data_IF_582375774323
#
_entry.id   IF_582375774323
#
_cell.length_a   1.000
_cell.length_b   1.000
_cell.length_c   1.000
_cell.angle_alpha   90.00
_cell.angle_beta   90.00
_cell.angle_gamma   90.00
#
_symmetry.space_group_name_H-M   'P 1'
#
loop_
_entity.id
_entity.type
_entity.pdbx_description
1 polymer ?
#
# COMPACT_ATOMS: atom_id res chain seq x y z
N UNK A 1 13.81 32.54 1.93
CA UNK A 1 14.31 31.03 1.51
C UNK A 1 13.30 29.93 2.38
N UNK A 2 12.32 29.70 1.60
CA UNK A 2 11.39 28.83 2.52
C UNK A 2 12.14 27.33 2.55
N UNK A 3 12.08 26.99 3.63
CA UNK A 3 13.33 25.66 4.21
C UNK A 3 12.51 24.74 3.03
N UNK A 4 13.83 23.81 2.50
CA UNK A 4 13.41 22.22 1.86
C UNK A 4 12.73 20.87 2.83
N UNK A 5 12.62 21.67 3.77
CA UNK A 5 12.06 20.68 5.38
C UNK A 5 10.58 20.02 5.30
N UNK A 6 9.78 21.09 4.65
CA UNK A 6 8.31 20.45 4.51
C UNK A 6 8.14 19.57 3.12
N UNK A 7 8.97 18.67 2.80
CA UNK A 7 8.35 17.78 1.75
C UNK A 7 7.31 16.64 2.93
N UNK A 8 6.19 16.88 2.36
CA UNK A 8 5.25 16.16 2.90
C UNK A 8 5.51 14.67 2.37
N UNK A 9 5.78 13.35 3.04
CA UNK A 9 6.52 12.37 3.05
C UNK A 9 4.86 11.57 2.87
N UNK A 10 5.35 10.76 1.27
CA UNK A 10 4.20 9.96 0.26
C UNK A 10 3.98 8.90 1.60
N UNK A 11 2.74 8.76 1.93
CA UNK A 11 2.12 7.45 2.93
C UNK A 11 2.09 6.31 2.44
N UNK A 12 3.58 5.33 2.39
CA UNK A 12 3.21 4.24 1.83
C UNK A 12 3.41 2.79 2.65
N UNK A 13 2.42 1.57 2.42
CA UNK A 13 2.45 0.67 2.96
C UNK A 13 1.25 1.30 4.08
N UNK A 14 0.15 1.20 3.70
CA UNK A 14 -1.23 1.43 4.45
C UNK A 14 -1.48 0.50 5.39
N UNK A 15 -1.52 -0.66 4.99
CA UNK A 15 -2.16 -2.02 6.21
C UNK A 15 -1.34 -1.87 7.48
N UNK A 16 0.42 -1.91 6.35
CA UNK A 16 0.91 -2.63 8.03
C UNK A 16 2.17 -1.89 8.46
N UNK A 17 2.18 -0.42 7.72
CA UNK A 17 1.93 0.60 8.35
C UNK A 17 1.13 1.43 9.08
N UNK A 18 0.21 0.95 9.31
CA UNK A 18 -1.24 1.52 9.70
C UNK A 18 -1.18 0.65 11.81
N UNK A 19 -0.88 -0.46 11.36
CA UNK A 19 -0.52 -1.61 12.45
C UNK A 19 0.58 -1.54 13.11
N UNK A 20 1.51 -1.15 12.79
CA UNK A 20 2.83 -0.70 12.85
C UNK A 20 3.72 0.25 13.69
N UNK A 21 2.93 1.47 12.64
CA UNK A 21 3.38 2.31 13.09
C UNK A 21 2.49 3.19 14.22
N UNK A 22 0.51 2.65 13.67
CA UNK A 22 -0.04 2.66 14.85
C UNK A 22 0.28 2.38 16.51
N UNK A 23 1.19 1.37 16.46
CA UNK A 23 1.36 0.39 17.59
C UNK A 23 2.37 1.24 17.95
N UNK A 24 3.52 1.48 17.00
CA UNK A 24 4.41 2.29 17.63
C UNK A 24 4.25 3.95 18.33
N UNK A 25 3.50 4.22 17.53
CA UNK A 25 2.59 5.69 18.20
C UNK A 25 2.02 5.32 19.42
N UNK A 26 1.32 4.57 19.46
CA UNK A 26 0.64 4.11 20.90
C UNK A 26 1.72 3.82 21.64
N UNK A 27 2.56 3.38 21.32
CA UNK A 27 3.35 2.57 22.87
C UNK A 27 4.31 4.12 22.81
N UNK A 28 4.91 5.23 21.93
CA UNK A 28 5.49 6.40 22.54
C UNK A 28 4.06 7.13 23.43
N UNK A 29 2.54 7.31 22.94
CA UNK A 29 1.85 7.81 23.77
C UNK A 29 1.30 7.72 25.29
N UNK A 30 2.19 5.97 25.40
CA UNK A 30 2.03 5.71 26.93
C UNK A 30 3.20 6.24 27.40
N UNK A 31 4.74 7.20 26.95
CA UNK A 31 5.44 7.08 27.39
C UNK A 31 6.63 6.52 27.54
N UNK A 32 6.44 5.71 26.22
CA UNK A 32 7.73 4.78 26.20
C UNK A 32 8.70 5.52 25.55
N UNK A 33 10.45 5.78 25.50
CA UNK A 33 10.82 6.24 24.58
C UNK A 33 10.98 5.35 23.35
N UNK A 34 12.18 6.57 22.68
CA UNK A 34 11.96 5.53 20.62
C UNK A 34 12.60 4.51 20.81
N UNK A 35 13.70 4.23 21.64
CA UNK A 35 14.18 2.68 21.84
C UNK A 35 13.19 1.71 22.30
N UNK A 36 12.44 1.66 23.44
CA UNK A 36 11.88 0.66 23.91
C UNK A 36 10.26 0.88 23.17
N UNK A 37 10.18 1.27 22.96
CA UNK A 37 8.67 1.70 21.87
C UNK A 37 9.21 0.81 20.59
N UNK A 38 10.33 0.78 19.82
CA UNK A 38 10.64 0.27 18.37
C UNK A 38 11.01 -1.26 18.55
N UNK A 39 11.45 -1.45 19.73
CA UNK A 39 12.30 -2.21 19.97
C UNK A 39 10.82 -3.80 19.95
N UNK A 40 9.88 -2.97 20.78
CA UNK A 40 8.43 -3.83 21.66
C UNK A 40 7.47 -3.71 20.12
N UNK A 41 7.50 -2.85 19.55
CA UNK A 41 6.46 -2.49 18.08
C UNK A 41 7.45 -3.55 17.11
N UNK A 42 8.69 -4.31 17.17
CA UNK A 42 9.07 -4.79 16.49
C UNK A 42 9.04 -6.53 16.64
N UNK A 43 9.30 -6.55 18.22
CA UNK A 43 9.05 -8.25 18.33
C UNK A 43 7.51 -8.32 18.21
N UNK A 44 6.50 -7.51 18.38
CA UNK A 44 5.06 -7.44 18.25
C UNK A 44 4.79 -8.21 16.76
N UNK A 45 5.23 -7.54 15.84
CA UNK A 45 5.32 -7.18 14.18
C UNK A 45 5.88 -8.69 13.56
N UNK A 46 6.77 -9.10 14.01
CA UNK A 46 7.23 -10.53 13.95
C UNK A 46 6.97 -11.62 14.44
N UNK A 47 6.37 -11.39 15.22
CA UNK A 47 5.45 -12.29 16.34
C UNK A 47 3.61 -12.58 15.50
N UNK A 48 3.50 -11.09 15.07
CA UNK A 48 2.26 -11.36 13.98
C UNK A 48 2.47 -12.11 12.72
N UNK A 49 3.62 -11.52 12.04
CA UNK A 49 4.10 -12.21 11.43
C UNK A 49 4.06 -13.99 11.17
N UNK A 50 5.00 -14.35 12.14
CA UNK A 50 4.81 -15.62 12.47
C UNK A 50 3.39 -16.31 12.22
N UNK A 51 2.63 -15.38 13.53
CA UNK A 51 1.68 -16.08 12.93
C UNK A 51 0.33 -16.12 11.86
N UNK A 52 0.84 -15.47 11.32
CA UNK A 52 -0.30 -15.05 9.56
C UNK A 52 0.43 -16.32 9.02
N UNK A 53 1.43 -16.72 9.52
CA UNK A 53 1.86 -18.46 8.36
C UNK A 53 2.85 -17.81 7.40
N UNK A 54 3.57 -16.52 7.74
CA UNK A 54 5.02 -15.62 7.38
C UNK A 54 4.90 -15.79 5.53
N UNK A 55 3.89 -15.66 4.85
CA UNK A 55 3.44 -15.20 3.30
C UNK A 55 4.15 -14.26 2.88
N UNK A 56 4.87 -14.27 1.85
CA UNK A 56 5.79 -13.27 1.40
C UNK A 56 5.43 -11.70 1.70
N UNK A 57 4.19 -11.19 1.40
CA UNK A 57 3.41 -10.33 1.87
C UNK A 57 3.67 -9.54 3.22
N UNK A 58 3.56 -10.88 3.93
CA UNK A 58 3.45 -10.18 5.11
C UNK A 58 5.33 -10.11 5.56
N UNK A 59 6.57 -11.26 5.27
CA UNK A 59 7.79 -11.29 5.25
C UNK A 59 8.01 -9.61 4.77
N UNK A 60 7.86 -8.90 3.27
CA UNK A 60 7.96 -7.66 3.10
C UNK A 60 7.84 -7.03 4.39
N UNK A 61 6.22 -7.19 4.76
CA UNK A 61 5.57 -5.87 5.51
C UNK A 61 6.57 -6.01 6.90
N UNK A 62 6.81 -6.82 7.46
CA UNK A 62 7.87 -6.71 8.50
C UNK A 62 8.83 -6.23 8.33
N UNK A 63 9.70 -6.62 7.23
CA UNK A 63 11.18 -6.05 6.77
C UNK A 63 11.16 -4.76 6.54
N UNK A 64 10.45 -4.53 6.19
CA UNK A 64 9.98 -2.91 5.82
C UNK A 64 9.54 -2.00 6.96
N UNK A 65 8.92 -2.39 7.69
CA UNK A 65 8.69 -1.88 9.64
C UNK A 65 9.88 -1.56 9.97
N UNK A 66 10.67 -2.97 10.11
CA UNK A 66 11.75 -2.83 10.65
C UNK A 66 12.77 -2.10 9.93
N UNK A 67 13.00 -1.55 8.52
CA UNK A 67 13.83 -0.77 8.04
C UNK A 67 13.24 0.54 8.54
N UNK A 68 12.10 0.94 8.17
CA UNK A 68 11.70 2.29 8.93
C UNK A 68 11.82 2.48 10.66
N UNK A 69 11.79 1.64 11.59
CA UNK A 69 11.90 1.95 12.86
C UNK A 69 13.50 1.91 12.80
N UNK A 70 14.20 1.46 12.29
CA UNK A 70 15.63 1.29 12.79
C UNK A 70 16.28 2.54 12.07
N UNK A 71 15.67 2.95 10.57
CA UNK A 71 16.04 4.48 10.32
C UNK A 71 16.09 5.51 11.29
N UNK A 72 14.82 5.43 11.86
CA UNK A 72 14.49 6.19 13.12
C UNK A 72 15.26 6.24 13.85
N UNK A 73 15.62 5.01 14.40
CA UNK A 73 16.79 4.78 15.58
C UNK A 73 17.94 5.61 15.24
N UNK A 74 18.36 4.99 14.45
CA UNK A 74 19.57 5.87 13.64
C UNK A 74 19.57 7.18 13.26
N UNK A 75 18.79 8.17 13.24
CA UNK A 75 18.34 9.58 13.08
C UNK A 75 18.58 9.36 11.31
N UNK A 76 18.52 8.36 10.21
CA UNK A 76 18.06 8.14 8.70
C UNK A 76 17.02 8.47 8.50
N UNK A 77 17.29 9.16 7.16
CA UNK A 77 15.48 9.27 6.56
C UNK A 77 15.64 7.86 6.02
N UNK A 78 14.37 7.15 6.08
CA UNK A 78 14.17 6.26 4.91
C UNK A 78 12.91 6.36 4.17
N UNK A 79 13.95 5.57 3.02
CA UNK A 79 13.57 5.48 2.13
C UNK A 79 13.16 4.76 1.23
N UNK A 80 11.90 4.47 0.70
CA UNK A 80 11.13 3.81 0.03
C UNK A 80 11.24 2.66 -0.96
N UNK A 81 11.89 3.20 -1.80
CA UNK A 81 12.64 2.70 -3.11
C UNK A 81 14.01 1.70 -2.58
N UNK A 82 14.71 2.11 -1.68
CA UNK A 82 16.20 1.81 -0.71
C UNK A 82 15.44 0.48 -0.06
N UNK A 83 14.27 0.58 0.90
CA UNK A 83 13.91 -0.63 1.87
C UNK A 83 13.14 -1.60 0.95
N UNK A 84 12.28 -1.07 -0.50
CA UNK A 84 11.99 -2.39 -1.34
C UNK A 84 13.22 -2.98 -1.76
N UNK A 85 14.18 -2.52 -2.16
CA UNK A 85 15.20 -3.29 -2.62
C UNK A 85 16.17 -4.18 -1.29
N UNK A 86 15.73 -3.63 -0.52
CA UNK A 86 16.71 -4.36 0.71
C UNK A 86 15.29 -5.88 1.25
N UNK A 87 14.52 -5.71 1.01
CA UNK A 87 13.11 -6.47 1.34
C UNK A 87 13.27 -7.41 0.75
N UNK A 88 13.09 -7.23 -1.15
CA UNK A 88 13.38 -7.93 -2.31
C UNK A 88 14.69 -9.13 -1.90
N UNK A 89 16.10 -8.09 -1.19
CA UNK A 89 17.08 -9.08 -1.68
C UNK A 89 17.07 -10.31 -0.44
N UNK A 90 16.46 -9.63 0.91
CA UNK A 90 16.23 -10.44 2.01
C UNK A 90 15.20 -11.91 1.58
N UNK A 91 14.00 -11.81 1.07
CA UNK A 91 13.06 -12.25 0.69
C UNK A 91 13.44 -13.75 -0.58
N UNK A 92 14.28 -13.53 -1.35
CA UNK A 92 14.79 -13.68 -1.89
C UNK A 92 15.89 -15.09 -2.02
N UNK A 93 17.07 -14.32 -1.17
CA UNK A 93 18.32 -14.89 -0.57
C UNK A 93 17.60 -16.30 0.03
N UNK A 94 16.38 -16.04 1.22
CA UNK A 94 15.88 -17.22 1.94
C UNK A 94 14.99 -18.22 0.70
N UNK A 95 14.66 -17.69 0.02
CA UNK A 95 13.78 -18.43 -1.36
C UNK A 95 13.79 -18.20 -2.67
N UNK A 96 14.99 -18.36 -3.64
CA UNK A 96 15.08 -17.77 -5.30
C UNK A 96 13.52 -18.02 -5.72
N UNK A 97 12.88 -19.15 -5.15
CA UNK A 97 11.60 -19.68 -6.27
C UNK A 97 10.39 -18.41 -5.80
N UNK A 98 10.15 -17.33 -4.64
CA UNK A 98 9.39 -16.45 -4.68
C UNK A 98 9.45 -15.35 -5.76
N UNK A 99 10.64 -15.83 -6.52
CA UNK A 99 10.47 -13.96 -7.42
C UNK A 99 9.40 -14.98 -8.59
N UNK A 100 8.88 -15.82 -8.51
CA UNK A 100 8.03 -16.37 -9.43
C UNK A 100 6.56 -16.53 -8.21
N UNK A 101 6.41 -16.40 -7.34
CA UNK A 101 5.27 -16.30 -6.29
C UNK A 101 4.61 -14.73 -6.58
N UNK A 102 3.36 -15.02 -6.82
CA UNK A 102 2.03 -14.13 -6.86
C UNK A 102 2.08 -13.26 -6.04
N UNK A 103 2.09 -13.61 -4.60
CA UNK A 103 2.09 -12.71 -3.72
C UNK A 103 3.48 -11.76 -3.57
N UNK A 104 4.14 -12.24 -4.18
CA UNK A 104 5.55 -11.62 -4.49
C UNK A 104 5.38 -10.19 -5.41
N UNK A 105 4.80 -11.11 -6.32
CA UNK A 105 4.87 -9.69 -7.59
C UNK A 105 3.65 -8.84 -7.45
N UNK A 106 2.81 -9.14 -7.06
CA UNK A 106 1.69 -8.18 -6.45
C UNK A 106 1.76 -7.03 -5.13
N UNK A 107 2.04 -8.03 -4.37
CA UNK A 107 3.05 -7.13 -3.20
C UNK A 107 3.95 -5.81 -3.46
N UNK A 108 4.91 -6.08 -4.48
CA UNK A 108 6.07 -5.17 -4.92
C UNK A 108 5.19 -4.55 -5.96
N UNK A 109 4.92 -5.07 -7.03
CA UNK A 109 4.14 -4.50 -8.31
C UNK A 109 3.24 -2.94 -7.36
N UNK A 110 2.34 -3.46 -6.76
CA UNK A 110 1.59 -2.42 -5.83
C UNK A 110 2.26 -1.41 -4.85
N UNK A 111 3.32 -1.87 -4.03
CA UNK A 111 4.03 -0.54 -3.59
C UNK A 111 5.18 -0.10 -4.14
N UNK A 112 5.34 -0.73 -5.61
CA UNK A 112 6.42 0.24 -6.61
C UNK A 112 5.14 1.16 -6.77
N UNK A 113 4.08 0.92 -7.46
CA UNK A 113 2.73 1.45 -8.17
C UNK A 113 2.89 2.77 -7.04
N UNK A 114 2.30 2.94 -5.90
CA UNK A 114 1.77 3.84 -5.01
C UNK A 114 3.19 4.89 -4.55
N UNK A 115 4.18 4.04 -4.50
CA UNK A 115 5.24 4.59 -3.85
C UNK A 115 6.43 5.40 -4.55
N UNK A 116 6.78 4.94 -5.99
CA UNK A 116 7.59 5.37 -7.25
C UNK A 116 7.13 6.06 -7.84
N UNK A 117 5.45 5.48 -8.49
CA UNK A 117 4.92 5.84 -9.77
C UNK A 117 3.81 6.82 -9.18
N UNK A 118 3.11 6.62 -8.46
CA UNK A 118 2.41 7.52 -7.90
C UNK A 118 2.58 9.19 -7.70
N UNK A 119 3.89 9.12 -6.77
CA UNK A 119 4.42 10.82 -6.96
C UNK A 119 4.86 11.12 -7.82
N UNK A 120 5.13 10.55 -9.31
CA UNK A 120 5.57 11.17 -10.34
C UNK A 120 4.48 11.67 -10.63
N UNK A 121 3.50 10.86 -11.11
CA UNK A 121 2.36 11.27 -11.82
C UNK A 121 1.48 12.49 -10.60
N UNK A 122 1.59 12.92 -9.67
CA UNK A 122 0.82 13.36 -8.96
C UNK A 122 1.45 14.43 -8.61
N UNK A 123 3.20 14.38 -8.66
CA UNK A 123 3.74 15.95 -8.81
C UNK A 123 4.10 16.84 -10.20
N UNK A 124 3.63 15.99 -11.20
CA UNK A 124 3.48 16.40 -12.24
C UNK A 124 1.76 17.31 -12.88
N UNK A 125 0.28 17.10 -12.29
CA UNK A 125 -0.90 17.40 -12.25
C UNK A 125 -0.83 18.09 -11.22
N UNK A 126 -0.51 18.20 -9.97
CA UNK A 126 0.21 19.30 -8.95
C UNK A 126 0.25 20.40 -9.54
N UNK A 127 1.52 20.45 -10.61
CA UNK A 127 2.07 21.42 -11.48
C UNK A 127 1.17 21.97 -12.63
N UNK A 128 0.56 20.55 -12.92
CA UNK A 128 -0.27 21.40 -14.06
C UNK A 128 -1.44 22.38 -13.79
N UNK A 129 -1.73 22.27 -12.29
CA UNK A 129 -2.75 22.27 -11.87
C UNK A 129 -3.11 23.55 -10.75
N UNK A 130 -2.82 24.83 -10.99
CA UNK A 130 -2.45 25.82 -9.97
C UNK A 130 -3.93 26.35 -9.41
N UNK A 131 -4.76 25.37 -9.12
CA UNK A 131 -5.85 25.19 -9.02
C UNK A 131 -6.51 24.49 -7.59
N UNK A 132 -6.14 25.22 -6.23
CA UNK A 132 -6.77 24.76 -5.36
C UNK A 132 -8.63 23.67 -5.34
N UNK A 133 -8.56 22.96 -5.89
CA UNK A 133 -9.86 22.25 -6.01
C UNK A 133 -10.03 21.13 -4.78
N UNK A 134 -10.92 21.60 -4.31
CA UNK A 134 -11.82 21.14 -3.05
C UNK A 134 -12.47 19.51 -2.87
N UNK A 135 -12.00 19.13 -4.13
CA UNK A 135 -12.00 17.69 -4.30
C UNK A 135 -11.32 16.46 -4.02
N UNK A 136 -9.43 17.49 -4.16
CA UNK A 136 -8.36 16.22 -4.05
C UNK A 136 -8.07 15.33 -3.76
N UNK A 137 -8.47 15.03 -2.16
CA UNK A 137 -7.96 14.00 -1.61
C UNK A 137 -9.47 12.25 -2.06
N UNK A 138 -10.37 12.30 -2.84
CA UNK A 138 -10.91 11.85 -3.41
C UNK A 138 -10.57 11.39 -4.57
N UNK A 139 -10.29 12.15 -5.63
CA UNK A 139 -9.06 12.26 -6.66
C UNK A 139 -7.93 11.46 -7.08
N UNK A 140 -7.56 12.04 -5.73
CA UNK A 140 -5.48 11.36 -5.43
C UNK A 140 -6.16 9.94 -4.85
N UNK A 141 -6.97 9.23 -4.19
CA UNK A 141 -7.19 8.33 -3.68
C UNK A 141 -7.45 7.38 -4.79
N UNK A 142 -8.04 7.89 -5.95
CA UNK A 142 -9.52 7.36 -6.85
C UNK A 142 -7.57 7.16 -7.95
N UNK A 143 -6.95 8.11 -8.58
CA UNK A 143 -6.25 7.87 -9.13
C UNK A 143 -4.68 6.83 -8.84
N UNK A 144 -4.70 7.24 -7.23
CA UNK A 144 -4.14 6.67 -6.96
C UNK A 144 -4.31 4.77 -7.10
N UNK A 145 -5.42 4.49 -6.77
CA UNK A 145 -5.80 3.04 -7.06
C UNK A 145 -5.93 2.33 -8.37
N UNK A 146 -5.88 3.55 -9.27
CA UNK A 146 -5.60 3.40 -10.87
C UNK A 146 -4.36 2.92 -11.24
N UNK A 147 -3.22 3.35 -10.75
CA UNK A 147 -1.70 3.34 -10.85
C UNK A 147 -1.20 2.24 -10.16
N UNK A 148 -1.59 1.56 -8.98
CA UNK A 148 -1.70 0.47 -8.35
C UNK A 148 -2.61 -0.70 -9.35
N UNK A 149 -3.63 -0.39 -9.67
CA UNK A 149 -4.27 -1.76 -10.99
C UNK A 149 -3.41 -1.44 -12.10
N UNK A 150 -3.46 -0.84 -12.85
CA UNK A 150 -2.34 -0.77 -14.03
C UNK A 150 -0.91 -1.13 -13.71
N UNK A 151 -0.04 -0.95 -12.81
CA UNK A 151 1.21 -1.50 -12.03
C UNK A 151 0.97 -3.23 -12.15
N UNK A 152 -0.08 -3.75 -11.43
CA UNK A 152 -0.56 -4.95 -10.99
C UNK A 152 -1.17 -5.83 -12.07
N UNK A 153 -1.65 -5.07 -13.28
CA UNK A 153 -2.71 -6.08 -13.78
C UNK A 153 -1.44 -6.85 -15.09
N UNK A 154 -0.62 -6.76 -15.65
CA UNK A 154 0.09 -7.92 -15.80
C UNK A 154 0.55 -9.40 -15.26
N UNK A 155 0.69 -8.56 -14.20
CA UNK A 155 0.78 -9.77 -13.19
C UNK A 155 -0.52 -10.61 -12.73
N UNK A 156 -1.49 -10.01 -12.55
CA UNK A 156 -2.90 -10.73 -12.06
C UNK A 156 -3.65 -11.42 -13.03
N UNK A 157 -2.86 -10.65 -14.90
CA UNK A 157 -3.60 -11.57 -15.64
C UNK A 157 -3.01 -13.19 -16.03
N UNK A 158 -1.62 -12.93 -15.61
CA UNK A 158 -1.12 -14.08 -15.74
C UNK A 158 -1.39 -15.28 -14.56
N UNK A 159 -1.59 -14.87 -13.53
CA UNK A 159 -1.62 -15.57 -12.06
C UNK A 159 -3.15 -16.29 -12.56
N UNK A 160 -4.10 -15.23 -12.17
CA UNK A 160 -5.56 -15.57 -12.73
C UNK A 160 -6.39 -15.39 -14.01
N UNK A 161 -5.71 -15.37 -14.75
CA UNK A 161 -5.88 -14.96 -16.29
C UNK A 161 -7.37 -14.30 -16.57
N UNK A 162 -7.87 -13.40 -15.39
CA UNK A 162 -9.47 -12.18 -15.32
C UNK A 162 -8.59 -11.28 -14.19
N UNK A 163 -9.42 -9.85 -14.62
CA UNK A 163 -9.04 -8.82 -13.86
C UNK A 163 -10.95 -8.36 -13.84
N UNK A 164 -10.78 -8.09 -12.34
CA UNK A 164 -11.70 -7.29 -11.80
C UNK A 164 -11.92 -5.93 -12.26
N UNK A 165 -12.48 -5.59 -12.85
CA UNK A 165 -13.06 -3.87 -13.13
C UNK A 165 -13.15 -3.38 -12.16
N UNK A 166 -14.33 -3.93 -10.80
CA UNK A 166 -14.74 -3.38 -9.82
C UNK A 166 -13.89 -3.60 -9.12
N UNK A 167 -12.42 -4.04 -9.06
CA UNK A 167 -11.49 -3.86 -7.85
C UNK A 167 -11.17 -2.62 -7.66
N UNK A 168 -10.91 -1.75 -8.67
CA UNK A 168 -10.55 -0.74 -8.88
C UNK A 168 -11.65 0.39 -7.95
N UNK A 169 -12.48 0.26 -7.97
CA UNK A 169 -13.58 0.76 -6.95
C UNK A 169 -13.86 0.10 -5.16
N UNK A 170 -13.54 -0.66 -5.36
CA UNK A 170 -13.71 -1.58 -4.07
C UNK A 170 -12.05 -1.11 -3.29
N UNK A 171 -10.60 -1.13 -4.19
CA UNK A 171 -9.84 -0.35 -3.40
C UNK A 171 -9.97 1.40 -2.89
N UNK A 172 -10.94 1.93 -4.15
CA UNK A 172 -11.04 3.56 -3.21
C UNK A 172 -12.23 3.29 -2.14
N UNK A 173 -13.05 2.31 -1.30
CA UNK A 173 -14.05 2.29 -0.57
C UNK A 173 -12.96 1.74 0.78
N UNK A 174 -12.62 0.27 0.35
CA UNK A 174 -11.46 -0.03 1.05
C UNK A 174 -10.54 0.65 2.08
N UNK A 175 -9.82 1.49 0.75
CA UNK A 175 -8.40 2.18 1.38
C UNK A 175 -8.71 3.30 2.73
N UNK A 176 -9.87 4.07 2.84
CA UNK A 176 -10.65 4.85 3.73
C UNK A 176 -11.19 4.51 5.03
N UNK A 177 -11.40 2.93 4.62
CA UNK A 177 -12.23 2.22 5.64
C UNK A 177 -11.33 1.10 6.47
N UNK A 178 -10.23 0.83 6.04
CA UNK A 178 -9.71 0.08 6.28
C UNK A 178 -9.04 0.22 7.81
N UNK A 179 -8.75 1.15 8.21
CA UNK A 179 -8.30 1.87 9.45
C UNK A 179 -9.60 1.68 10.73
N UNK A 180 -10.86 1.78 9.92
CA UNK A 180 -12.15 1.23 11.28
C UNK A 180 -12.39 -0.22 10.92
N UNK A 181 -12.06 -0.96 10.29
CA UNK A 181 -11.90 -2.42 10.16
C UNK A 181 -10.79 -2.83 11.36
N UNK A 182 -9.43 -2.68 11.18
CA UNK A 182 -8.16 -2.81 11.82
C UNK A 182 -8.34 -2.26 13.22
N UNK A 183 -9.12 -1.05 13.50
CA UNK A 183 -9.08 -0.33 14.87
C UNK A 183 -9.85 -0.62 15.65
N UNK A 184 -11.37 -1.03 14.91
CA UNK A 184 -12.38 -1.93 15.58
C UNK A 184 -11.78 -3.41 16.05
N UNK A 185 -11.48 -3.90 15.56
CA UNK A 185 -11.23 -5.36 15.57
C UNK A 185 -9.78 -5.50 16.44
N UNK A 186 -9.11 -4.88 16.35
CA UNK A 186 -7.74 -4.70 17.61
C UNK A 186 -8.51 -3.98 18.93
N UNK A 187 -9.70 -3.13 19.05
CA UNK A 187 -10.05 -2.96 20.36
C UNK A 187 -11.14 -3.69 20.72
N UNK A 188 -12.02 -4.72 20.06
CA UNK A 188 -13.00 -5.63 20.30
C UNK A 188 -11.64 -6.86 20.68
N UNK A 189 -10.68 -6.94 20.33
CA UNK A 189 -10.25 -8.26 20.91
C UNK A 189 -9.10 -7.48 21.94
N UNK A 190 -8.74 -6.14 22.46
CA UNK A 190 -8.77 -6.20 23.80
C UNK A 190 -9.63 -5.99 24.79
N UNK A 191 -10.78 -5.22 23.98
CA UNK A 191 -11.66 -5.61 25.10
C UNK A 191 -12.23 -6.70 25.55
N UNK A 192 -12.06 -7.96 24.31
CA UNK A 192 -11.98 -9.35 24.53
C UNK A 192 -11.61 -10.11 25.85
N UNK A 193 -10.76 -9.76 26.65
CA UNK A 193 -9.87 -9.86 27.42
C UNK A 193 -10.50 -9.60 28.80
N UNK A 194 -11.28 -8.52 28.91
CA UNK A 194 -12.33 -8.35 30.28
C UNK A 194 -13.40 -8.50 30.31
N UNK A 195 -14.43 -8.22 28.86
CA UNK A 195 -15.46 -8.38 28.53
C UNK A 195 -16.27 -8.64 27.48
N UNK A 196 -16.84 -10.05 27.45
CA UNK A 196 -17.43 -10.17 25.50
C UNK A 196 -18.29 -9.32 25.25
N UNK A 197 -19.39 -8.77 26.43
CA UNK A 197 -20.10 -7.56 25.85
C UNK A 197 -19.38 -6.74 25.10
N UNK A 198 -18.53 -6.02 26.13
CA UNK A 198 -17.51 -5.08 25.87
C UNK A 198 -17.11 -5.13 23.92
N UNK A 199 -16.41 -6.34 23.62
CA UNK A 199 -15.90 -6.63 22.62
C UNK A 199 -17.00 -6.83 21.82
N UNK A 200 -18.30 -7.59 21.80
CA UNK A 200 -19.24 -7.37 20.76
C UNK A 200 -19.19 -6.11 20.60
N UNK A 201 -19.48 -4.84 21.66
CA UNK A 201 -19.78 -3.74 20.87
C UNK A 201 -18.90 -2.90 20.22
N UNK A 202 -17.72 -2.92 20.38
CA UNK A 202 -16.42 -2.32 20.07
C UNK A 202 -16.21 -3.10 18.50
N UNK A 203 -16.62 -3.84 18.14
CA UNK A 203 -16.93 -5.24 16.82
C UNK A 203 -17.65 -4.58 15.93
N UNK A 204 -18.84 -3.82 16.40
CA UNK A 204 -19.62 -3.33 15.58
C UNK A 204 -19.37 -2.46 14.48
N UNK A 205 -18.37 -1.40 14.31
CA UNK A 205 -18.25 -0.48 13.24
C UNK A 205 -17.54 -1.54 12.04
N UNK A 206 -16.55 -2.35 12.66
CA UNK A 206 -15.81 -3.41 11.83
C UNK A 206 -16.44 -4.70 10.77
N UNK A 207 -18.03 -4.70 11.38
CA UNK A 207 -18.62 -5.53 10.95
C UNK A 207 -19.64 -5.29 9.97
N UNK A 208 -20.07 -3.65 10.43
CA UNK A 208 -21.16 -3.01 9.16
C UNK A 208 -19.81 -2.84 8.17
N UNK A 209 -19.15 -2.50 8.34
CA UNK A 209 -18.00 -2.00 7.19
C UNK A 209 -17.78 -2.94 6.33
N UNK A 210 -17.07 -4.72 6.48
CA UNK A 210 -17.48 -5.59 6.49
C UNK A 210 -18.57 -6.42 5.48
N UNK A 211 -19.85 -6.15 5.72
CA UNK A 211 -21.07 -6.32 5.80
C UNK A 211 -21.07 -5.68 4.43
N UNK A 212 -20.62 -3.97 4.78
CA UNK A 212 -21.40 -3.49 2.96
C UNK A 212 -19.94 -3.71 1.97
N UNK A 213 -19.05 -4.26 2.31
CA UNK A 213 -17.81 -5.00 1.74
C UNK A 213 -18.45 -6.26 0.82
N UNK A 214 -18.74 -6.83 1.40
CA UNK A 214 -19.24 -8.47 1.30
C UNK A 214 -20.99 -8.05 0.45
N UNK A 215 -21.37 -7.47 0.94
CA UNK A 215 -22.76 -7.25 0.08
C UNK A 215 -22.52 -6.65 -1.37
N UNK A 216 -21.58 -5.10 -1.34
CA UNK A 216 -20.98 -4.57 -2.55
C UNK A 216 -20.15 -6.04 -3.54
N UNK A 217 -19.83 -6.47 -2.86
CA UNK A 217 -19.05 -7.87 -4.04
C UNK A 217 -20.30 -8.92 -4.12
N UNK A 218 -21.13 -9.38 -3.55
CA UNK A 218 -22.27 -10.06 -3.91
C UNK A 218 -23.71 -9.36 -5.34
N UNK A 219 -23.38 -8.03 -4.68
CA UNK A 219 -24.31 -7.21 -6.22
C UNK A 219 -23.11 -6.81 -7.38
N UNK A 220 -21.90 -6.97 -7.00
CA UNK A 220 -20.78 -6.92 -8.09
C UNK A 220 -21.02 -8.26 -9.19
N UNK A 221 -20.64 -9.41 -8.11
CA UNK A 221 -20.81 -10.96 -9.03
C UNK A 221 -21.73 -11.30 -9.86
N UNK A 222 -23.01 -10.03 -9.80
CA UNK A 222 -24.54 -10.80 -10.56
C UNK A 222 -23.94 -9.48 -11.97
N UNK A 223 -23.55 -8.79 -11.73
CA UNK A 223 -22.75 -8.46 -13.35
C UNK A 223 -22.40 -8.73 -14.31
N UNK A 224 -22.53 -9.38 -15.30
CA UNK A 224 -22.07 -9.95 -16.57
C UNK A 224 -20.70 -9.05 -16.47
N UNK A 225 -20.18 -7.79 -16.46
CA UNK A 225 -19.23 -6.96 -16.83
C UNK A 225 -18.47 -6.52 -15.87
N UNK A 226 -18.36 -7.08 -14.69
CA UNK A 226 -17.62 -7.10 -13.22
C UNK A 226 -15.89 -7.83 -13.69
N UNK A 227 -15.89 -8.92 -14.41
CA UNK A 227 -14.67 -9.72 -14.60
C UNK A 227 -14.51 -9.29 -16.34
N UNK A 228 -13.31 -8.73 -16.41
CA UNK A 228 -12.78 -9.07 -17.75
C UNK A 228 -12.16 -10.37 -17.82
N UNK A 229 -11.89 -11.35 -18.66
CA UNK A 229 -11.27 -12.44 -18.74
C UNK A 229 -10.61 -12.30 -19.92
N UNK A 230 -9.11 -11.58 -19.86
CA UNK A 230 -8.18 -11.24 -20.68
C UNK A 230 -7.61 -12.64 -21.70
N UNK A 231 -7.34 -13.77 -20.50
CA UNK A 231 -6.47 -14.86 -20.85
C UNK A 231 -5.18 -14.54 -19.95
N UNK A 232 -4.23 -15.84 -20.54
CA UNK A 232 -2.83 -15.39 -19.59
C UNK A 232 -2.11 -14.88 -20.50
N UNK A 233 -1.19 -13.67 -20.85
CA UNK A 233 -0.71 -12.96 -21.43
C UNK A 233 1.12 -13.79 -21.91
N UNK A 234 1.04 -13.93 -22.74
CA UNK A 234 3.11 -14.37 -22.68
C UNK A 234 3.73 -13.46 -22.29
N UNK A 235 5.20 -13.56 -21.56
CA UNK A 235 5.99 -13.01 -20.79
C UNK A 235 6.42 -11.73 -22.46
N UNK A 236 6.50 -11.67 -23.01
CA UNK A 236 6.73 -10.51 -24.42
C UNK A 236 5.68 -9.95 -23.89
N UNK A 237 4.28 -9.66 -23.92
CA UNK A 237 3.63 -9.06 -23.63
C UNK A 237 3.94 -8.46 -22.61
N UNK A 238 3.83 -9.28 -21.20
CA UNK A 238 4.24 -8.33 -20.11
C UNK A 238 5.48 -7.83 -20.45
N UNK A 239 6.41 -8.15 -21.17
CA UNK A 239 7.65 -7.12 -20.91
C UNK A 239 7.16 -5.96 -22.12
N UNK A 240 6.37 -6.07 -23.17
CA UNK A 240 5.87 -4.80 -23.62
C UNK A 240 4.94 -3.99 -23.02
N UNK A 241 4.79 -4.60 -22.38
CA UNK A 241 3.82 -3.34 -21.29
C UNK A 241 4.27 -2.68 -20.26
N UNK A 242 5.23 -3.19 -19.57
CA UNK A 242 6.42 -2.33 -18.41
C UNK A 242 7.45 -1.74 -19.63
N UNK A 243 7.85 -2.04 -20.97
CA UNK A 243 8.43 -1.45 -21.54
C UNK A 243 7.65 -0.10 -21.88
N UNK A 244 6.35 0.00 -22.21
CA UNK A 244 5.49 0.97 -22.68
C UNK A 244 5.05 2.01 -21.58
N UNK A 245 4.85 1.21 -20.49
CA UNK A 245 4.23 1.92 -19.14
C UNK A 245 5.63 2.66 -18.12
N UNK A 246 6.77 2.18 -18.90
CA UNK A 246 7.93 2.53 -18.31
C UNK A 246 8.59 4.38 -19.18
N UNK A 247 8.51 3.83 -20.80
CA UNK A 247 8.41 4.57 -21.15
C UNK A 247 7.69 6.20 -21.48
N UNK A 248 6.16 5.50 -20.99
CA UNK A 248 5.11 6.58 -21.15
C UNK A 248 5.49 7.78 -20.05
N UNK A 249 6.27 7.04 -19.29
CA UNK A 249 6.61 7.95 -17.13
C UNK A 249 7.49 8.58 -17.72
N UNK A 250 8.44 7.67 -18.13
CA UNK A 250 10.03 8.81 -18.50
C UNK A 250 9.37 10.13 -19.53
N UNK A 251 8.94 10.23 -20.94
CA UNK A 251 8.21 11.00 -21.53
C UNK A 251 7.17 11.96 -21.03
N UNK A 252 6.74 11.53 -20.49
CA UNK A 252 6.05 12.28 -19.41
C UNK A 252 6.69 12.88 -18.57
N UNK A 253 8.21 12.74 -17.29
CA UNK A 253 8.85 13.31 -16.56
C UNK A 253 9.77 13.96 -17.68
N UNK A 254 10.11 13.88 -18.98
CA UNK A 254 11.01 14.90 -19.52
C UNK A 254 10.04 15.86 -20.09
N UNK A 255 9.29 15.89 -20.30
CA UNK A 255 7.99 16.85 -20.83
C UNK A 255 7.64 17.91 -19.62
N UNK A 256 7.71 17.61 -18.61
CA UNK A 256 7.25 18.54 -17.39
C UNK A 256 8.69 19.00 -17.22
N UNK A 257 9.96 18.63 -16.82
CA UNK A 257 10.79 19.31 -16.81
C UNK A 257 11.82 20.01 -18.15
N UNK A 258 11.30 19.98 -19.12
CA UNK A 258 11.09 20.78 -20.31
C UNK A 258 10.70 22.22 -20.15
N UNK A 259 9.17 21.98 -19.66
CA UNK A 259 8.53 23.28 -19.53
C UNK A 259 8.95 23.91 -18.25
N UNK A 260 9.55 23.66 -17.10
CA UNK A 260 10.46 24.43 -16.40
C UNK A 260 11.44 25.36 -16.63
N UNK A 261 12.40 25.01 -17.71
CA UNK A 261 13.61 25.00 -18.10
C UNK A 261 13.00 26.89 -19.50
N UNK A 262 11.66 26.41 -19.71
CA UNK A 262 10.96 27.63 -20.96
C UNK A 262 10.14 28.43 -20.05
N UNK A 263 10.06 28.65 -18.75
CA UNK A 263 9.00 29.55 -17.42
C UNK A 263 10.36 30.24 -16.95
N UNK A 264 11.56 30.17 -16.75
CA UNK A 264 12.61 30.28 -16.01
C UNK A 264 13.75 31.89 -17.51
#
# INVERSE_FOLDING_TARGET
>A
MPSILDRKKPQTGLHISLLGLGLYNFLKWIGLGIWPAGMLALVIMVQYGMMTGGGVSTMRAVTMFLLSVGAKIVGRIYDLPTAMAVAAILILVESPAYMLDGGFLLSFGAVTGVGCIWPLIWEGMERAEKRKSTGGKFRQSFLASVVVQLTTLPVVLWFYGEVSVIGIFLNLLVLPTVGVVLGSGTAAALMGLFSLRASWLAAIPGRVVLGAYEWICIAAGRLPFCTWVGGKPQIWQIAGYYLLMGGSIWIYRVYCMGKENSTS
#
